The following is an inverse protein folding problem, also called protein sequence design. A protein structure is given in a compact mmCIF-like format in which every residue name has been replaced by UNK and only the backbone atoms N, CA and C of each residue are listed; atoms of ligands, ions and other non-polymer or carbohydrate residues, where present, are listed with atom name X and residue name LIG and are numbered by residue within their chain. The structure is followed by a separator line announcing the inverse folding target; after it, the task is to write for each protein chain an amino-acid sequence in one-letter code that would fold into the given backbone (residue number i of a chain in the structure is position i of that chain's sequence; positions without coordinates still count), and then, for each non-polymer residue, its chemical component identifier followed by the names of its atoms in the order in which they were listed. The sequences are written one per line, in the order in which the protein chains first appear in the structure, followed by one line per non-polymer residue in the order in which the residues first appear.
data_IF_988386497702
#
_entry.id   IF_988386497702
#
_cell.length_a   1.000
_cell.length_b   1.000
_cell.length_c   1.000
_cell.angle_alpha   90.00
_cell.angle_beta   90.00
_cell.angle_gamma   90.00
#
_symmetry.space_group_name_H-M   'P 1'
#
loop_
_entity.id
_entity.type
_entity.pdbx_description
1 polymer ?
#
# COMPACT_ATOMS: atom_id res chain seq x y z
N UNK A 1 -30.04 161.92 25.23
CA UNK A 1 -28.77 161.18 24.60
C UNK A 1 -28.43 159.86 25.29
N UNK A 2 -29.74 159.68 26.83
CA UNK A 2 -29.21 158.30 27.14
C UNK A 2 -29.86 157.20 26.76
N UNK A 3 -30.49 157.30 25.83
CA UNK A 3 -31.44 156.60 25.25
C UNK A 3 -30.31 155.79 23.84
N UNK A 4 -30.02 156.51 23.12
CA UNK A 4 -29.59 156.05 21.52
C UNK A 4 -28.11 155.17 22.54
N UNK A 5 -27.35 155.59 23.61
CA UNK A 5 -26.32 154.54 23.89
C UNK A 5 -26.73 153.14 24.41
N UNK A 6 -28.05 153.11 25.33
CA UNK A 6 -28.45 151.84 25.46
C UNK A 6 -28.70 150.94 24.72
N UNK A 7 -29.40 151.65 23.23
CA UNK A 7 -29.86 150.92 22.32
C UNK A 7 -28.64 149.99 21.37
N UNK A 8 -27.45 151.22 21.81
CA UNK A 8 -26.30 150.70 20.71
C UNK A 8 -25.42 149.83 21.41
N UNK A 9 -25.11 149.52 22.98
CA UNK A 9 -25.07 148.89 23.72
C UNK A 9 -25.68 147.66 23.21
N UNK A 10 -27.66 147.25 23.35
CA UNK A 10 -27.61 146.18 23.43
C UNK A 10 -27.59 145.74 21.81
N UNK A 11 -27.18 146.27 20.64
CA UNK A 11 -26.99 146.07 19.58
C UNK A 11 -25.63 145.23 19.44
N UNK A 12 -24.82 146.10 20.18
CA UNK A 12 -23.03 145.44 20.25
C UNK A 12 -23.49 144.43 21.03
N UNK A 13 -24.07 143.97 22.14
CA UNK A 13 -24.36 142.95 22.60
C UNK A 13 -24.96 141.78 22.31
N UNK A 14 -25.94 141.98 21.07
CA UNK A 14 -26.56 141.25 20.59
C UNK A 14 -26.08 140.70 19.32
N UNK A 15 -24.67 141.37 18.92
CA UNK A 15 -23.89 140.89 17.75
C UNK A 15 -22.70 140.19 18.20
N UNK A 16 -22.54 140.68 19.65
CA UNK A 16 -21.22 139.70 20.09
C UNK A 16 -21.92 138.38 20.53
N UNK A 17 -23.33 138.51 20.82
CA UNK A 17 -23.81 137.01 21.19
C UNK A 17 -24.20 136.01 20.21
N UNK A 18 -24.38 136.88 18.76
CA UNK A 18 -24.68 136.46 17.41
C UNK A 18 -23.12 135.62 17.34
N UNK A 19 -21.98 136.44 17.32
CA UNK A 19 -20.70 135.57 16.38
C UNK A 19 -20.37 134.86 17.71
N UNK A 20 -20.81 134.54 18.91
CA UNK A 20 -20.52 133.45 20.21
C UNK A 20 -21.25 132.58 19.81
N UNK A 21 -22.24 132.37 19.09
CA UNK A 21 -23.62 131.50 19.02
C UNK A 21 -22.76 130.51 17.62
N UNK A 22 -22.12 131.74 16.66
CA UNK A 22 -22.02 130.99 15.09
C UNK A 22 -20.76 130.63 15.64
N UNK A 23 -19.60 131.01 16.62
CA UNK A 23 -18.33 130.22 17.17
C UNK A 23 -18.51 129.12 17.61
N UNK A 24 -19.90 128.80 18.66
CA UNK A 24 -20.06 127.56 19.73
C UNK A 24 -20.96 126.20 17.80
N UNK A 25 -21.85 127.10 17.47
CA UNK A 25 -22.49 126.38 15.91
C UNK A 25 -20.88 125.38 15.32
N UNK A 26 -20.15 126.48 15.07
CA UNK A 26 -18.61 126.01 13.84
C UNK A 26 -18.10 125.10 14.90
N UNK A 27 -17.99 125.32 16.04
CA UNK A 27 -17.42 124.18 17.18
C UNK A 27 -17.95 122.81 17.18
N UNK A 28 -19.13 122.90 17.20
CA UNK A 28 -20.00 121.56 17.22
C UNK A 28 -19.94 121.17 16.10
N UNK A 29 -20.26 121.97 14.59
CA UNK A 29 -20.18 120.72 13.40
C UNK A 29 -18.59 120.48 13.34
N UNK A 30 -17.30 121.27 13.63
CA UNK A 30 -16.19 120.60 13.66
C UNK A 30 -16.01 118.98 14.79
N UNK A 31 -16.61 119.45 15.72
CA UNK A 31 -17.09 118.38 16.60
C UNK A 31 -17.56 116.86 16.09
N UNK A 32 -19.15 117.18 15.50
CA UNK A 32 -19.76 116.42 14.47
C UNK A 32 -18.74 115.26 13.54
N UNK A 33 -18.41 116.52 12.21
CA UNK A 33 -18.14 115.50 11.32
C UNK A 33 -16.13 115.27 12.14
N UNK A 34 -15.35 115.28 13.02
CA UNK A 34 -14.48 114.63 13.70
C UNK A 34 -15.58 113.38 14.05
N UNK A 35 -16.32 113.39 14.71
CA UNK A 35 -17.19 112.05 15.43
C UNK A 35 -17.61 111.01 13.87
N UNK A 36 -18.04 112.13 13.25
CA UNK A 36 -18.65 110.90 11.84
C UNK A 36 -16.93 110.13 11.40
N UNK A 37 -16.26 110.54 10.96
CA UNK A 37 -14.99 109.79 10.74
C UNK A 37 -14.16 109.06 12.10
N UNK A 38 -14.33 109.43 13.31
CA UNK A 38 -14.11 108.16 14.04
C UNK A 38 -14.88 107.18 14.03
N UNK A 39 -16.48 107.22 13.83
CA UNK A 39 -17.12 106.39 13.57
C UNK A 39 -17.38 105.78 12.30
N UNK A 40 -16.68 106.38 11.45
CA UNK A 40 -16.79 105.56 10.27
C UNK A 40 -14.87 104.56 10.18
N UNK A 41 -14.17 105.37 10.74
CA UNK A 41 -13.02 104.22 10.59
C UNK A 41 -13.38 103.37 11.91
N UNK A 42 -13.75 103.57 13.31
CA UNK A 42 -14.18 102.10 14.00
C UNK A 42 -15.38 101.29 13.14
N UNK A 43 -16.16 101.59 11.92
CA UNK A 43 -17.17 101.00 11.61
C UNK A 43 -16.21 100.20 10.54
N UNK A 44 -15.42 100.60 9.95
CA UNK A 44 -14.62 100.23 8.57
C UNK A 44 -13.05 99.18 9.73
N UNK A 45 -12.85 99.33 10.80
CA UNK A 45 -11.85 98.39 11.70
C UNK A 45 -12.86 97.49 12.10
N UNK A 46 -14.60 97.35 12.35
CA UNK A 46 -15.30 96.78 13.00
C UNK A 46 -15.41 95.13 11.85
N UNK A 47 -15.64 96.19 10.46
CA UNK A 47 -16.04 95.24 9.10
C UNK A 47 -14.55 94.81 8.61
N UNK A 48 -13.21 95.40 8.65
CA UNK A 48 -12.29 94.50 8.77
C UNK A 48 -12.10 93.02 9.82
N UNK A 49 -12.43 93.68 11.07
CA UNK A 49 -12.76 92.50 11.95
C UNK A 49 -13.29 91.38 11.52
N UNK A 50 -14.59 91.78 11.30
CA UNK A 50 -15.38 90.58 10.77
C UNK A 50 -15.06 89.94 9.84
N UNK A 51 -14.20 90.70 9.01
CA UNK A 51 -13.57 89.77 7.76
C UNK A 51 -12.57 88.73 8.18
N UNK A 52 -11.73 89.41 9.20
CA UNK A 52 -10.55 88.57 9.76
C UNK A 52 -11.21 87.16 10.61
N UNK A 53 -12.09 87.78 10.99
CA UNK A 53 -13.13 85.98 11.55
C UNK A 53 -13.21 85.05 10.52
N UNK A 54 -13.95 85.52 9.28
CA UNK A 54 -13.78 84.07 8.26
C UNK A 54 -13.00 83.91 8.11
N UNK A 55 -11.48 84.28 8.13
CA UNK A 55 -9.84 83.93 7.96
C UNK A 55 -10.32 82.95 8.48
N UNK A 56 -10.20 83.59 10.25
CA UNK A 56 -10.26 82.25 11.68
C UNK A 56 -11.03 81.22 11.83
N UNK A 57 -12.19 81.09 11.02
CA UNK A 57 -12.71 80.03 11.11
C UNK A 57 -12.21 79.44 10.05
N UNK A 58 -12.02 79.54 8.74
CA UNK A 58 -10.98 78.66 7.51
C UNK A 58 -9.95 78.38 8.05
N UNK A 59 -9.20 79.05 9.14
CA UNK A 59 -8.16 78.12 9.60
C UNK A 59 -8.15 77.18 10.60
N UNK A 60 -9.20 77.36 11.10
CA UNK A 60 -9.61 76.37 12.13
C UNK A 60 -10.40 75.13 11.77
N UNK A 61 -10.62 75.06 10.78
CA UNK A 61 -11.62 73.91 9.90
C UNK A 61 -10.15 73.13 9.22
N UNK A 62 -9.05 74.16 8.74
CA UNK A 62 -7.65 73.46 8.15
C UNK A 62 -7.35 72.87 9.34
N UNK A 63 -7.06 73.35 10.72
CA UNK A 63 -6.37 72.59 11.31
C UNK A 63 -7.12 71.35 11.88
N UNK A 64 -8.18 71.52 12.18
CA UNK A 64 -9.03 70.43 12.47
C UNK A 64 -9.14 69.30 11.81
N UNK A 65 -9.11 69.47 10.05
CA UNK A 65 -8.76 68.42 9.05
C UNK A 65 -7.72 68.32 8.94
N UNK A 66 -6.49 68.37 9.04
CA UNK A 66 -4.90 67.95 9.61
C UNK A 66 -4.75 67.58 10.74
N UNK A 67 -5.72 67.73 11.88
CA UNK A 67 -5.39 66.67 13.04
C UNK A 67 -6.33 65.87 12.73
N UNK A 68 -7.61 65.63 11.70
CA UNK A 68 -8.30 64.11 11.60
C UNK A 68 -7.39 63.61 10.47
N UNK A 69 -6.59 64.10 9.79
CA UNK A 69 -5.55 63.46 8.33
C UNK A 69 -4.47 62.73 9.82
N UNK A 70 -3.95 63.52 10.48
CA UNK A 70 -2.72 62.80 11.61
C UNK A 70 -3.33 61.66 12.34
N UNK A 71 -4.60 61.91 12.67
CA UNK A 71 -5.41 60.93 13.38
C UNK A 71 -5.34 59.48 12.42
N UNK A 72 -6.08 59.69 10.99
CA UNK A 72 -6.03 58.68 10.24
C UNK A 72 -4.98 58.07 9.23
N UNK A 73 -3.90 58.84 10.12
CA UNK A 73 -2.02 58.14 9.52
C UNK A 73 -1.46 57.31 10.71
N UNK A 74 -2.10 58.01 11.74
CA UNK A 74 -1.41 57.10 13.03
C UNK A 74 -2.85 55.97 13.16
N UNK A 75 -3.53 55.45 13.14
CA UNK A 75 -4.89 54.42 12.85
C UNK A 75 -3.91 53.70 11.80
N UNK A 76 -3.47 54.17 10.85
CA UNK A 76 -3.12 53.49 9.99
C UNK A 76 -1.91 52.76 10.04
N UNK A 77 -0.69 53.75 10.54
CA UNK A 77 0.60 53.00 11.09
C UNK A 77 0.34 52.25 11.80
N UNK A 78 -0.79 52.21 13.23
CA UNK A 78 -0.51 51.19 14.03
C UNK A 78 -1.33 49.96 13.58
N UNK A 79 -2.46 50.04 12.58
CA UNK A 79 -2.64 48.71 11.74
C UNK A 79 -1.65 47.75 10.96
N UNK A 80 -0.75 49.14 10.27
CA UNK A 80 0.29 48.50 9.56
C UNK A 80 1.21 47.74 10.56
N UNK A 81 1.81 48.33 11.74
CA UNK A 81 2.58 47.96 12.52
C UNK A 81 2.06 46.50 13.15
N UNK A 82 0.80 46.09 13.91
CA UNK A 82 0.18 44.91 13.99
C UNK A 82 0.02 43.47 12.59
N UNK A 83 -0.21 44.45 11.61
CA UNK A 83 0.18 42.95 10.58
C UNK A 83 1.11 43.06 10.14
N UNK A 84 2.49 43.78 10.54
CA UNK A 84 3.45 43.20 10.16
C UNK A 84 4.34 42.60 11.30
N UNK A 85 3.66 42.49 12.89
CA UNK A 85 3.83 41.59 13.81
C UNK A 85 3.09 40.56 13.84
N UNK A 86 2.04 40.37 13.16
CA UNK A 86 1.55 38.82 13.10
C UNK A 86 2.08 38.26 11.56
N UNK A 87 2.56 39.18 10.73
CA UNK A 87 3.35 38.29 9.77
C UNK A 87 4.48 38.05 9.95
N UNK A 88 5.53 38.38 10.88
CA UNK A 88 6.66 38.41 11.27
C UNK A 88 6.92 37.20 12.28
N UNK A 89 5.06 37.02 13.17
CA UNK A 89 5.05 35.51 13.97
C UNK A 89 5.11 34.06 13.06
N UNK A 90 3.97 34.55 12.07
CA UNK A 90 3.46 33.29 10.91
C UNK A 90 4.80 33.17 10.58
N UNK A 91 5.83 34.25 10.14
CA UNK A 91 7.20 33.48 9.85
C UNK A 91 8.08 32.70 10.50
N UNK A 92 8.15 33.48 11.62
CA UNK A 92 8.59 32.27 13.04
C UNK A 92 8.33 30.90 12.83
N UNK A 93 6.78 30.80 12.87
CA UNK A 93 6.38 29.89 13.22
C UNK A 93 6.36 28.91 11.56
N UNK A 94 6.54 29.22 10.56
CA UNK A 94 6.46 28.24 9.53
C UNK A 94 8.29 28.12 9.64
N UNK A 95 8.94 29.07 10.08
CA UNK A 95 10.32 28.12 10.09
C UNK A 95 10.38 27.58 11.13
N UNK A 96 10.02 27.49 12.16
CA UNK A 96 10.02 26.29 13.18
C UNK A 96 9.55 25.17 12.48
N UNK A 97 8.33 25.26 12.07
CA UNK A 97 7.73 23.84 11.48
C UNK A 97 8.57 23.64 10.26
N UNK A 98 9.31 24.17 9.68
CA UNK A 98 10.31 24.12 8.46
C UNK A 98 11.23 23.31 8.72
N UNK A 99 12.02 23.49 9.96
CA UNK A 99 13.15 23.11 10.67
C UNK A 99 12.55 21.55 11.44
N UNK A 100 11.11 21.58 11.89
CA UNK A 100 11.34 20.69 12.56
C UNK A 100 11.07 19.35 11.53
N UNK A 101 10.23 19.75 10.71
CA UNK A 101 10.21 18.95 9.26
C UNK A 101 11.52 18.37 8.52
N UNK A 102 12.07 18.75 8.14
CA UNK A 102 14.10 18.63 8.12
C UNK A 102 14.26 17.73 8.83
N UNK A 103 14.13 17.77 10.43
CA UNK A 103 15.08 17.25 11.58
C UNK A 103 13.79 15.76 11.28
N UNK A 104 12.76 16.12 10.90
CA UNK A 104 11.84 14.69 11.10
C UNK A 104 12.29 13.72 9.38
N UNK A 105 12.51 14.67 8.62
CA UNK A 105 12.87 14.13 7.09
C UNK A 105 14.34 13.48 7.52
N UNK A 106 15.54 14.09 7.82
CA UNK A 106 16.59 13.76 8.02
C UNK A 106 16.70 11.97 8.89
N UNK A 107 16.07 12.31 9.76
CA UNK A 107 15.62 10.89 10.68
C UNK A 107 15.68 10.09 10.14
N UNK A 108 13.99 9.86 9.23
CA UNK A 108 13.87 8.99 8.66
C UNK A 108 14.39 8.68 7.49
N UNK A 109 15.59 9.49 6.85
CA UNK A 109 15.78 9.10 5.63
C UNK A 109 17.41 8.19 6.16
N UNK A 110 17.47 8.31 8.06
CA UNK A 110 19.06 7.64 7.94
C UNK A 110 17.88 6.50 8.83
N UNK A 111 17.50 6.20 9.14
CA UNK A 111 16.93 5.02 9.43
C UNK A 111 16.50 4.04 8.33
N UNK A 112 16.16 4.67 7.06
CA UNK A 112 16.00 3.85 6.03
C UNK A 112 17.70 3.48 5.61
N UNK A 113 18.32 4.26 5.50
CA UNK A 113 19.12 3.85 4.94
C UNK A 113 20.46 2.69 5.81
N UNK A 114 19.85 2.78 7.56
CA UNK A 114 20.56 1.97 8.21
C UNK A 114 19.83 0.32 8.13
N UNK A 115 18.38 0.69 8.33
CA UNK A 115 17.73 -0.12 7.52
C UNK A 115 18.01 -1.03 6.68
N UNK A 116 18.19 -0.55 5.13
CA UNK A 116 18.67 -1.03 3.95
C UNK A 116 20.19 -1.79 4.42
N UNK A 117 20.81 -0.84 5.19
CA UNK A 117 22.16 -1.58 4.98
C UNK A 117 22.35 -2.64 6.27
N UNK A 118 21.56 -3.28 7.24
CA UNK A 118 21.21 -4.11 7.67
C UNK A 118 20.23 -5.31 7.07
N UNK A 119 19.40 -4.90 6.14
CA UNK A 119 19.38 -6.03 4.91
C UNK A 119 19.76 -6.55 3.93
N UNK A 120 20.60 -5.56 3.71
CA UNK A 120 21.88 -6.06 2.55
C UNK A 120 23.02 -6.87 3.50
N UNK A 121 23.13 -6.31 4.50
CA UNK A 121 24.16 -7.61 5.48
C UNK A 121 23.36 -9.15 5.74
N UNK A 122 22.53 -8.94 6.02
CA UNK A 122 21.44 -10.11 6.13
C UNK A 122 21.12 -10.97 4.86
N UNK A 123 21.32 -10.75 4.02
CA UNK A 123 21.16 -11.03 2.21
C UNK A 123 22.33 -11.41 2.55
N UNK A 124 23.78 -10.64 2.68
CA UNK A 124 24.95 -11.51 2.16
C UNK A 124 25.23 -12.71 2.94
N UNK A 125 24.65 -12.47 4.33
CA UNK A 125 25.12 -13.73 5.30
C UNK A 125 23.98 -15.14 4.77
N UNK A 126 22.66 -14.85 4.64
CA UNK A 126 22.02 -16.30 3.66
C UNK A 126 22.95 -16.48 2.84
N UNK A 127 22.98 -15.92 1.83
CA UNK A 127 23.76 -16.12 0.44
C UNK A 127 24.87 -17.07 0.34
N UNK A 128 25.98 -16.61 1.33
CA UNK A 128 26.93 -16.96 1.59
C UNK A 128 26.67 -18.40 2.47
N UNK A 129 25.63 -19.02 3.40
CA UNK A 129 24.90 -20.16 4.38
C UNK A 129 24.36 -20.80 3.41
N UNK A 130 24.09 -20.27 2.16
CA UNK A 130 23.05 -21.31 1.40
C UNK A 130 24.54 -21.73 0.28
N UNK A 131 25.02 -20.91 -0.34
CA UNK A 131 26.23 -21.92 -0.61
C UNK A 131 27.09 -22.79 -0.31
N UNK A 132 27.32 -22.22 1.50
CA UNK A 132 28.16 -23.78 2.21
C UNK A 132 26.97 -24.73 2.23
N UNK A 133 25.42 -24.65 2.96
CA UNK A 133 25.01 -25.92 2.62
C UNK A 133 24.64 -26.29 1.14
N UNK A 134 24.54 -25.52 -0.07
CA UNK A 134 24.48 -26.50 -1.07
C UNK A 134 25.96 -27.18 -1.35
N UNK A 135 27.13 -26.71 -0.99
CA UNK A 135 28.51 -27.29 -1.50
C UNK A 135 28.66 -28.63 0.04
N UNK A 136 28.23 -28.75 1.22
CA UNK A 136 28.27 -29.53 2.10
C UNK A 136 26.83 -30.71 1.54
N UNK A 137 25.96 -29.88 0.91
CA UNK A 137 24.84 -31.24 0.30
C UNK A 137 25.36 -31.96 -0.73
N UNK A 138 26.04 -31.12 -1.49
CA UNK A 138 26.91 -31.93 -2.67
C UNK A 138 28.13 -32.62 -2.14
N UNK A 139 28.68 -32.41 -1.44
CA UNK A 139 29.83 -33.25 -0.78
C UNK A 139 29.09 -34.49 -0.49
N UNK A 140 28.37 -34.74 0.22
CA UNK A 140 27.11 -36.01 0.96
C UNK A 140 26.79 -36.54 -0.18
N UNK A 141 25.86 -35.94 -0.99
CA UNK A 141 25.62 -36.57 -2.02
C UNK A 141 26.86 -37.25 -3.10
N UNK A 142 27.62 -36.50 -3.09
CA UNK A 142 29.05 -37.18 -3.95
C UNK A 142 29.82 -38.34 -2.94
N UNK A 143 29.80 -38.58 -1.48
CA UNK A 143 30.08 -39.64 -1.28
C UNK A 143 29.32 -40.49 -0.95
N UNK A 144 27.94 -40.71 -0.89
CA UNK A 144 27.18 -41.56 -0.95
C UNK A 144 27.05 -42.29 -2.35
N UNK A 145 27.29 -41.30 -3.35
CA UNK A 145 27.27 -42.18 -4.70
C UNK A 145 28.92 -42.88 -5.12
N UNK A 146 29.91 -42.41 -4.12
CA UNK A 146 30.92 -43.31 -4.25
C UNK A 146 30.96 -44.40 -3.74
N UNK A 147 30.18 -44.38 -2.34
CA UNK A 147 29.98 -45.68 -1.23
C UNK A 147 28.40 -46.41 -2.08
N UNK A 148 27.95 -45.90 -2.75
CA UNK A 148 26.84 -46.98 -3.69
C UNK A 148 27.50 -47.24 -5.12
N UNK A 149 28.41 -46.81 -5.77
CA UNK A 149 29.04 -47.40 -6.78
C UNK A 149 30.33 -48.71 -6.30
N UNK A 150 30.77 -48.09 -5.03
CA UNK A 150 32.08 -49.24 -4.68
C UNK A 150 31.31 -50.34 -3.85
N UNK A 151 30.55 -50.60 -3.21
CA UNK A 151 29.46 -51.35 -2.90
C UNK A 151 29.04 -52.35 -4.36
N UNK A 152 28.29 -51.64 -5.24
CA UNK A 152 27.92 -52.08 -6.55
C UNK A 152 29.04 -53.05 -7.41
N UNK A 153 30.47 -52.56 -7.18
CA UNK A 153 31.64 -53.27 -7.60
C UNK A 153 32.14 -54.54 -6.79
N UNK A 154 32.05 -54.50 -5.75
CA UNK A 154 31.77 -55.29 -4.64
C UNK A 154 31.31 -56.17 -5.23
N UNK A 155 29.89 -56.40 -4.82
CA UNK A 155 29.04 -57.10 -5.57
C UNK A 155 29.10 -57.73 -6.72
N UNK A 156 29.41 -56.92 -7.55
CA UNK A 156 29.97 -57.24 -9.13
C UNK A 156 31.08 -58.43 -8.96
N UNK A 157 32.07 -58.18 -8.66
CA UNK A 157 33.34 -58.77 -8.35
C UNK A 157 33.01 -60.14 -7.93
N UNK A 158 31.80 -60.21 -7.20
CA UNK A 158 31.60 -61.40 -5.93
C UNK A 158 31.46 -62.36 -6.88
N UNK A 159 30.27 -61.73 -7.36
CA UNK A 159 29.18 -63.07 -8.81
C UNK A 159 30.08 -62.86 -9.65
N UNK A 160 31.00 -62.08 -10.30
CA UNK A 160 32.25 -62.48 -10.87
C UNK A 160 32.68 -63.75 -10.79
N UNK A 161 33.47 -63.44 -9.53
CA UNK A 161 34.55 -64.73 -9.08
C UNK A 161 33.60 -66.19 -9.00
N UNK A 162 32.38 -66.16 -8.34
CA UNK A 162 31.22 -67.04 -8.10
C UNK A 162 30.86 -68.23 -9.63
N UNK A 163 30.98 -66.49 -10.42
CA UNK A 163 30.60 -67.59 -11.85
C UNK A 163 32.17 -68.07 -12.34
N UNK A 164 33.24 -67.75 -12.18
CA UNK A 164 34.32 -68.55 -12.52
C UNK A 164 34.71 -69.66 -11.50
N UNK A 165 34.60 -69.80 -10.22
CA UNK A 165 34.18 -71.03 -9.48
C UNK A 165 33.86 -71.96 -10.30
N UNK A 166 32.16 -71.45 -10.51
CA UNK A 166 31.45 -72.66 -11.23
C UNK A 166 31.74 -72.92 -12.41
N UNK A 167 32.07 -72.22 -13.18
CA UNK A 167 33.25 -72.34 -14.36
C UNK A 167 33.85 -73.51 -14.30
N UNK A 168 35.16 -73.23 -13.74
CA UNK A 168 36.26 -74.28 -13.05
C UNK A 168 35.88 -75.76 -13.02
N UNK A 169 34.62 -75.50 -11.70
CA UNK A 169 34.28 -76.58 -11.42
C UNK A 169 33.18 -77.71 -12.34
N UNK A 170 32.72 -77.06 -13.44
CA UNK A 170 31.87 -77.81 -14.32
C UNK A 170 33.38 -78.32 -15.52
N UNK A 171 33.93 -77.47 -15.72
CA UNK A 171 35.02 -77.87 -16.57
C UNK A 171 35.36 -79.25 -16.09
N UNK A 172 36.07 -79.28 -14.74
CA UNK A 172 36.73 -80.20 -13.82
C UNK A 172 35.79 -81.85 -14.14
N UNK A 173 34.79 -81.47 -13.71
CA UNK A 173 33.67 -82.91 -13.79
C UNK A 173 33.60 -82.82 -14.96
N UNK A 174 33.34 -82.32 -16.24
CA UNK A 174 33.25 -82.29 -17.45
C UNK A 174 34.88 -83.05 -17.82
N UNK A 175 36.02 -82.94 -17.39
CA UNK A 175 37.35 -83.53 -17.57
C UNK A 175 37.09 -84.87 -17.36
N UNK A 176 36.81 -85.26 -15.76
CA UNK A 176 36.54 -86.42 -15.13
C UNK A 176 35.35 -87.35 -15.85
N UNK A 177 34.32 -86.49 -16.68
CA UNK A 177 33.31 -87.84 -17.19
C UNK A 177 34.01 -88.06 -18.62
N UNK A 178 34.65 -87.18 -19.22
CA UNK A 178 35.58 -87.66 -20.64
C UNK A 178 36.48 -88.62 -20.00
N UNK A 179 37.32 -88.55 -19.31
CA UNK A 179 38.13 -90.36 -18.59
C UNK A 179 37.67 -91.40 -18.37
N UNK A 180 36.38 -91.08 -17.92
CA UNK A 180 35.39 -92.05 -17.32
C UNK A 180 34.93 -92.85 -19.07
N UNK A 181 34.18 -92.02 -19.65
CA UNK A 181 34.26 -92.54 -20.59
C UNK A 181 35.10 -93.11 -21.66
N UNK A 182 36.47 -92.34 -21.73
CA UNK A 182 36.99 -93.04 -22.24
C UNK A 182 37.97 -94.56 -21.85
N UNK A 183 37.79 -94.68 -21.09
CA UNK A 183 37.52 -95.96 -19.47
C UNK A 183 36.69 -96.86 -20.06
N UNK A 184 35.38 -96.67 -20.12
CA UNK A 184 34.59 -97.54 -20.47
C UNK A 184 34.42 -98.27 -22.31
N UNK A 185 35.40 -97.18 -22.91
CA UNK A 185 34.80 -97.39 -24.12
C UNK A 185 36.61 -98.27 -24.45
N UNK A 186 37.52 -98.18 -23.52
CA UNK A 186 38.47 -99.26 -23.72
C UNK A 186 38.61 -100.40 -23.24
N UNK A 187 37.28 -100.64 -22.17
CA UNK A 187 36.75 -101.66 -21.53
C UNK A 187 36.09 -102.75 -22.39
N UNK A 188 35.45 -102.26 -23.37
CA UNK A 188 34.12 -102.11 -24.33
C UNK A 188 35.24 -103.22 -25.38
N UNK A 189 36.40 -102.26 -25.62
CA UNK A 189 37.26 -102.51 -27.11
C UNK A 189 38.13 -104.00 -26.41
N UNK A 190 38.36 -104.50 -25.40
CA UNK A 190 38.85 -105.98 -24.67
C UNK A 190 38.16 -107.07 -25.72
N UNK A 191 39.35 -108.35 -26.35
CA UNK A 191 38.19 -109.43 -27.29
C UNK A 191 38.76 -110.87 -25.61
N UNK A 192 37.36 -111.35 -24.64
CA UNK A 192 37.25 -112.42 -24.69
C UNK A 192 36.04 -112.51 -24.38
N UNK A 193 35.49 -114.05 -24.81
CA UNK A 193 34.06 -115.28 -24.60
C UNK A 193 34.29 -115.18 -23.38
N UNK A 194 33.54 -114.87 -22.05
CA UNK A 194 32.19 -116.15 -21.62
C UNK A 194 31.24 -115.75 -20.95
N UNK A 195 30.00 -115.83 -21.69
CA UNK A 195 28.73 -116.16 -21.03
C UNK A 195 28.52 -116.19 -19.34
N UNK A 196 27.07 -115.28 -19.49
CA UNK A 196 26.41 -116.35 -18.90
C UNK A 196 24.76 -115.35 -18.69
N UNK A 197 23.64 -115.04 -19.21
CA UNK A 197 22.33 -115.85 -19.18
C UNK A 197 21.83 -114.71 -17.94
N UNK A 198 20.93 -114.27 -18.53
CA UNK A 198 19.78 -113.19 -17.56
C UNK A 198 18.69 -112.50 -18.31
N UNK A 199 18.03 -113.45 -19.04
CA UNK A 199 16.12 -113.19 -20.10
C UNK A 199 15.81 -111.41 -19.89
N UNK A 200 15.43 -111.40 -20.91
CA UNK A 200 14.42 -110.17 -21.56
C UNK A 200 13.50 -110.29 -20.69
N UNK A 201 12.76 -109.14 -20.53
CA UNK A 201 11.35 -108.42 -20.68
C UNK A 201 11.50 -107.51 -21.28
N UNK A 202 10.43 -107.38 -22.55
CA UNK A 202 10.19 -107.01 -23.13
C UNK A 202 8.96 -105.54 -22.58
N UNK A 203 9.02 -104.44 -22.61
CA UNK A 203 7.36 -103.33 -22.50
C UNK A 203 8.21 -101.70 -23.02
N UNK A 204 7.49 -101.56 -24.04
CA UNK A 204 6.63 -100.21 -24.72
C UNK A 204 7.73 -99.21 -24.58
N UNK A 205 7.68 -97.85 -25.28
CA UNK A 205 6.31 -98.33 -26.74
C UNK A 205 6.99 -96.72 -27.65
N UNK A 206 7.12 -96.49 -28.72
CA UNK A 206 6.57 -95.19 -29.26
C UNK A 206 5.76 -94.67 -29.62
N UNK A 207 5.07 -93.56 -29.41
CA UNK A 207 4.50 -92.28 -30.34
C UNK A 207 3.99 -91.08 -29.58
N UNK A 208 4.18 -91.00 -30.84
CA UNK A 208 3.64 -89.53 -31.04
C UNK A 208 2.15 -89.43 -30.44
N UNK A 209 1.79 -87.75 -29.81
CA UNK A 209 0.30 -87.61 -30.40
C UNK A 209 -0.18 -85.90 -30.18
N UNK A 210 -0.36 -85.48 -31.19
CA UNK A 210 -1.46 -83.80 -30.82
C UNK A 210 -2.88 -83.94 -30.08
N UNK A 211 -2.72 -82.92 -29.46
CA UNK A 211 -4.68 -82.47 -29.10
C UNK A 211 -5.26 -82.85 -28.11
N UNK A 212 -5.20 -82.46 -26.89
CA UNK A 212 -7.26 -81.81 -27.05
C UNK A 212 -7.15 -80.91 -25.92
N UNK A 213 -7.69 -79.53 -26.24
CA UNK A 213 -8.67 -78.89 -24.48
C UNK A 213 -9.91 -79.12 -24.99
N UNK A 214 -10.82 -79.33 -23.58
CA UNK A 214 -11.23 -77.96 -23.18
C UNK A 214 -12.08 -77.70 -21.72
N UNK A 215 -11.71 -76.81 -21.15
CA UNK A 215 -13.10 -75.84 -20.41
C UNK A 215 -12.61 -75.74 -18.70
N UNK A 216 -12.78 -74.75 -17.97
CA UNK A 216 -13.44 -73.48 -17.97
C UNK A 216 -12.78 -71.87 -17.18
N UNK A 217 -13.74 -71.26 -17.55
CA UNK A 217 -13.04 -69.56 -17.29
C UNK A 217 -13.16 -68.74 -15.66
N UNK A 218 -13.03 -67.54 -15.44
CA UNK A 218 -12.49 -66.34 -15.77
C UNK A 218 -11.78 -65.61 -15.50
N UNK A 219 -11.13 -64.83 -16.78
CA UNK A 219 -11.47 -63.37 -16.74
C UNK A 219 -10.80 -62.91 -15.22
N UNK A 220 -9.40 -61.90 -15.36
CA UNK A 220 -9.58 -59.94 -15.34
C UNK A 220 -8.28 -60.01 -16.01
N UNK A 221 -8.66 -58.67 -16.58
CA UNK A 221 -7.95 -57.83 -17.38
C UNK A 221 -7.21 -57.15 -16.67
N UNK A 222 -5.90 -56.68 -17.08
CA UNK A 222 -5.19 -55.33 -16.64
C UNK A 222 -4.56 -54.91 -17.85
N UNK A 223 -5.35 -54.17 -18.45
CA UNK A 223 -4.90 -52.90 -19.51
C UNK A 223 -3.65 -52.19 -18.83
N UNK A 224 -3.07 -51.23 -19.43
CA UNK A 224 -1.98 -50.57 -19.35
C UNK A 224 -2.51 -49.24 -18.87
N UNK A 225 -1.44 -49.00 -17.65
CA UNK A 225 -1.99 -47.54 -17.64
C UNK A 225 -0.29 -46.34 -17.45
N UNK A 226 0.31 -45.98 -17.70
CA UNK A 226 1.05 -45.22 -18.02
C UNK A 226 1.00 -44.34 -16.70
N UNK A 227 1.45 -43.75 -15.85
CA UNK A 227 1.26 -43.36 -14.21
C UNK A 227 2.18 -42.14 -14.90
N UNK A 228 1.83 -41.23 -15.23
CA UNK A 228 2.17 -39.82 -14.81
C UNK A 228 3.28 -39.30 -14.04
N UNK A 229 3.93 -38.39 -13.57
CA UNK A 229 4.81 -37.89 -12.35
C UNK A 229 3.36 -36.84 -12.28
N UNK A 230 2.89 -37.12 -11.14
CA UNK A 230 1.77 -35.70 -10.61
C UNK A 230 2.20 -35.50 -9.01
N UNK A 231 3.40 -34.58 -9.07
CA UNK A 231 4.24 -34.16 -7.96
C UNK A 231 2.82 -33.08 -7.61
N UNK A 232 2.12 -32.88 -6.38
CA UNK A 232 1.08 -32.37 -6.13
C UNK A 232 0.08 -32.26 -4.26
N UNK A 233 1.15 -32.26 -3.11
CA UNK A 233 0.31 -32.48 -2.23
C UNK A 233 0.58 -30.89 -1.69
N UNK A 234 -0.64 -30.19 -2.03
CA UNK A 234 -1.02 -29.45 -0.90
C UNK A 234 -1.84 -29.95 0.00
N UNK A 235 -2.10 -30.01 1.20
CA UNK A 235 -2.95 -30.35 2.61
C UNK A 235 -3.52 -29.28 2.63
N UNK A 236 -5.08 -30.13 2.42
CA UNK A 236 -6.38 -29.30 2.95
C UNK A 236 -6.72 -30.96 3.44
N UNK A 237 -6.35 -30.80 5.09
CA UNK A 237 -7.70 -30.49 6.12
C UNK A 237 -9.38 -31.61 5.69
N UNK A 238 -8.75 -33.06 5.97
CA UNK A 238 -10.21 -33.82 6.67
C UNK A 238 -9.48 -34.31 7.69
N UNK A 239 -10.90 -34.14 9.13
CA UNK A 239 -10.27 -34.50 9.99
C UNK A 239 -11.36 -35.75 9.87
N UNK A 240 -10.24 -36.49 10.23
CA UNK A 240 -10.96 -38.11 10.45
C UNK A 240 -10.29 -38.93 11.44
N UNK A 241 -11.33 -38.58 12.43
CA UNK A 241 -10.75 -39.31 14.06
C UNK A 241 -11.25 -40.40 13.66
N UNK A 242 -10.58 -41.53 14.10
CA UNK A 242 -10.46 -42.74 14.29
C UNK A 242 -9.54 -43.08 15.09
N UNK A 243 -9.67 -42.77 16.41
CA UNK A 243 -9.52 -43.41 18.17
C UNK A 243 -9.28 -45.04 17.34
N UNK A 244 -8.20 -45.11 17.89
CA UNK A 244 -8.12 -46.46 18.50
C UNK A 244 -9.45 -47.72 18.83
N UNK A 245 -9.92 -48.17 18.01
CA UNK A 245 -11.18 -49.09 18.64
C UNK A 245 -11.13 -50.75 17.91
N UNK A 246 -11.04 -51.35 18.80
CA UNK A 246 -11.41 -52.74 18.03
C UNK A 246 -12.55 -53.04 17.69
N UNK A 247 -12.59 -54.20 16.54
CA UNK A 247 -13.84 -54.45 15.31
C UNK A 247 -15.08 -54.97 16.59
N UNK A 248 -16.12 -54.16 17.10
CA UNK A 248 -17.17 -54.32 17.56
C UNK A 248 -17.67 -55.70 16.94
N UNK A 249 -17.69 -57.03 17.84
CA UNK A 249 -18.50 -58.02 17.22
C UNK A 249 -20.15 -58.11 16.59
N UNK A 250 -20.81 -58.72 15.65
CA UNK A 250 -21.42 -59.23 15.25
C UNK A 250 -22.85 -59.40 16.38
N UNK A 251 -24.17 -59.15 16.22
CA UNK A 251 -24.99 -58.83 17.09
C UNK A 251 -25.51 -60.54 16.90
N UNK A 252 -25.02 -61.57 16.47
CA UNK A 252 -25.37 -62.32 15.97
C UNK A 252 -24.28 -63.69 17.17
N UNK A 253 -22.89 -62.99 17.21
CA UNK A 253 -21.94 -63.59 18.16
C UNK A 253 -21.95 -63.36 19.40
N UNK A 254 -22.81 -61.83 20.04
CA UNK A 254 -23.32 -61.72 21.17
C UNK A 254 -24.51 -62.29 22.29
N UNK A 255 -25.57 -63.01 20.99
CA UNK A 255 -26.48 -64.38 21.34
C UNK A 255 -26.08 -65.66 21.66
N UNK A 256 -25.15 -65.89 20.93
CA UNK A 256 -24.86 -67.15 21.13
C UNK A 256 -23.31 -67.05 22.40
N UNK A 257 -23.05 -65.93 22.88
CA UNK A 257 -21.65 -66.48 23.85
C UNK A 257 -22.88 -66.60 25.60
N UNK A 258 -23.82 -66.79 25.12
CA UNK A 258 -24.98 -66.91 26.89
C UNK A 258 -24.77 -68.65 27.34
N UNK A 259 -23.09 -68.78 27.73
CA UNK A 259 -23.16 -69.70 28.27
C UNK A 259 -21.80 -69.42 29.22
N UNK A 260 -21.39 -69.46 30.40
CA UNK A 260 -20.20 -69.29 31.55
C UNK A 260 -20.58 -67.84 31.85
N UNK A 261 -21.25 -68.34 33.45
CA UNK A 261 -20.66 -67.92 34.95
C UNK A 261 -19.87 -66.69 35.28
N UNK A 262 -21.12 -65.82 35.46
CA UNK A 262 -20.58 -64.67 36.91
C UNK A 262 -19.31 -63.59 36.89
N UNK A 263 -19.12 -63.20 35.96
CA UNK A 263 -18.52 -61.60 36.69
C UNK A 263 -19.13 -60.85 37.05
N UNK A 264 -18.61 -60.17 38.18
CA UNK A 264 -19.69 -58.86 38.20
C UNK A 264 -19.35 -57.55 37.12
N UNK A 265 -20.68 -56.85 36.29
CA UNK A 265 -20.52 -56.46 35.39
C UNK A 265 -20.06 -55.20 36.41
N UNK A 266 -19.16 -54.79 36.52
CA UNK A 266 -18.44 -53.16 36.98
C UNK A 266 -19.33 -51.89 36.23
N UNK A 267 -20.58 -51.70 36.58
CA UNK A 267 -21.18 -50.84 36.27
C UNK A 267 -19.66 -49.71 36.60
N UNK A 268 -19.19 -48.96 35.39
CA UNK A 268 -18.58 -48.27 35.50
C UNK A 268 -19.54 -46.54 36.37
N UNK A 269 -18.65 -46.35 37.91
CA UNK A 269 -19.53 -45.18 38.49
C UNK A 269 -19.72 -43.88 37.06
N UNK A 270 -20.80 -43.92 37.38
CA UNK A 270 -21.27 -42.60 36.75
C UNK A 270 -20.40 -41.44 37.20
N UNK A 271 -19.54 -41.05 36.43
CA UNK A 271 -18.90 -40.18 36.61
C UNK A 271 -18.55 -39.16 37.23
N UNK A 272 -18.30 -38.40 38.50
CA UNK A 272 -18.89 -38.04 39.36
C UNK A 272 -19.21 -36.70 38.88
N UNK A 273 -20.20 -35.89 39.57
CA UNK A 273 -20.29 -34.26 38.82
C UNK A 273 -19.62 -33.57 39.19
N UNK A 274 -18.47 -33.45 39.93
CA UNK A 274 -17.28 -32.83 39.83
C UNK A 274 -16.35 -33.48 38.66
N UNK A 275 -16.08 -34.64 38.54
CA UNK A 275 -14.98 -34.86 37.30
C UNK A 275 -15.49 -34.50 35.96
N UNK A 276 -16.91 -34.20 35.57
CA UNK A 276 -18.08 -33.64 34.72
C UNK A 276 -17.77 -32.14 34.50
N UNK A 277 -18.18 -31.52 35.55
CA UNK A 277 -17.42 -30.17 35.85
C UNK A 277 -16.18 -29.69 35.36
N UNK A 278 -15.13 -30.45 36.13
CA UNK A 278 -13.98 -30.16 35.74
C UNK A 278 -13.65 -30.22 34.02
N UNK A 279 -14.12 -31.70 33.30
CA UNK A 279 -13.98 -31.74 32.25
C UNK A 279 -14.79 -30.65 31.22
N UNK A 280 -15.39 -30.13 31.52
CA UNK A 280 -16.74 -29.39 30.78
C UNK A 280 -15.65 -27.84 31.16
N UNK A 281 -15.24 -27.49 32.30
CA UNK A 281 -14.26 -26.67 32.59
C UNK A 281 -12.90 -26.53 31.45
N UNK A 282 -12.70 -27.59 31.59
CA UNK A 282 -11.49 -27.59 30.35
C UNK A 282 -11.69 -27.84 29.11
N UNK A 283 -12.74 -28.44 28.32
CA UNK A 283 -13.37 -28.10 27.18
C UNK A 283 -13.79 -26.75 26.76
N UNK A 284 -14.15 -25.94 28.04
CA UNK A 284 -15.05 -24.80 27.64
C UNK A 284 -13.44 -23.81 27.08
N UNK A 285 -12.35 -23.85 28.46
CA UNK A 285 -10.99 -23.48 28.35
C UNK A 285 -10.48 -23.46 26.83
N UNK A 286 -10.46 -25.02 26.13
CA UNK A 286 -9.77 -25.73 25.22
C UNK A 286 -10.74 -24.47 23.83
N UNK A 287 -12.21 -24.83 23.41
CA UNK A 287 -12.70 -23.97 23.27
C UNK A 287 -12.62 -22.55 22.67
N UNK A 288 -12.69 -21.66 24.11
CA UNK A 288 -12.26 -20.21 24.37
C UNK A 288 -10.93 -19.64 23.36
N UNK A 289 -9.93 -20.62 23.68
CA UNK A 289 -8.49 -20.78 23.21
C UNK A 289 -8.37 -20.84 21.66
N UNK A 290 -9.00 -22.25 21.50
CA UNK A 290 -9.01 -22.66 19.82
C UNK A 290 -10.03 -20.99 18.90
N UNK A 291 -11.05 -20.44 19.36
CA UNK A 291 -11.51 -19.12 19.03
C UNK A 291 -10.85 -18.16 19.11
N UNK A 292 -10.08 -17.71 20.20
CA UNK A 292 -8.76 -17.02 20.46
C UNK A 292 -7.66 -17.20 19.09
N UNK A 293 -7.64 -18.32 18.37
CA UNK A 293 -6.57 -18.81 17.95
C UNK A 293 -7.47 -18.31 16.24
N UNK A 294 -8.40 -18.87 16.32
CA UNK A 294 -9.11 -18.58 15.05
C UNK A 294 -9.32 -17.11 14.24
N UNK A 295 -9.84 -15.89 15.66
CA UNK A 295 -9.44 -14.81 15.43
C UNK A 295 -8.14 -14.49 15.11
N UNK A 296 -7.13 -15.21 15.83
CA UNK A 296 -6.09 -14.13 15.25
C UNK A 296 -5.42 -14.65 13.48
N UNK A 297 -6.03 -15.77 13.40
CA UNK A 297 -5.74 -16.47 12.11
C UNK A 297 -6.43 -15.64 10.89
N UNK A 298 -7.57 -15.82 11.55
CA UNK A 298 -8.68 -14.57 10.76
C UNK A 298 -8.37 -13.12 10.51
N UNK A 299 -7.75 -12.49 11.46
CA UNK A 299 -7.38 -11.35 11.42
C UNK A 299 -6.03 -11.17 10.51
N UNK A 300 -5.14 -12.23 10.77
CA UNK A 300 -3.97 -12.12 9.38
C UNK A 300 -3.83 -12.37 8.41
N UNK A 301 -4.85 -13.41 8.02
CA UNK A 301 -5.57 -13.80 6.70
C UNK A 301 -6.04 -12.20 6.30
N UNK A 302 -7.12 -11.74 6.93
CA UNK A 302 -7.27 -10.69 6.07
C UNK A 302 -6.16 -9.32 5.47
N UNK A 303 -5.03 -9.76 6.61
CA UNK A 303 -4.08 -8.33 6.46
C UNK A 303 -3.37 -8.58 5.27
N UNK A 304 -3.55 -10.34 4.97
CA UNK A 304 -2.56 -10.74 3.64
C UNK A 304 -3.28 -10.83 2.71
N UNK A 305 -4.92 -10.44 2.83
CA UNK A 305 -5.52 -10.69 1.65
C UNK A 305 -5.65 -9.36 0.91
N UNK A 306 -5.52 -8.10 1.91
CA UNK A 306 -5.21 -6.68 1.06
C UNK A 306 -3.83 -6.64 1.04
N UNK A 307 -2.75 -7.05 1.56
CA UNK A 307 -1.17 -6.99 1.41
C UNK A 307 -1.48 -7.41 -0.24
N UNK A 308 -2.40 -8.99 -0.28
CA UNK A 308 -1.60 -9.34 -1.69
C UNK A 308 -3.00 -8.43 -3.17
N UNK A 309 -4.08 -7.39 -2.51
CA UNK A 309 -4.37 -6.55 -3.59
C UNK A 309 -3.25 -5.80 -3.37
N UNK A 310 -2.76 -4.60 -2.48
CA UNK A 310 -2.26 -3.75 -2.90
C UNK A 310 -1.30 -4.20 -3.80
N UNK A 311 -0.02 -5.11 -3.30
CA UNK A 311 0.83 -5.78 -4.17
C UNK A 311 0.20 -6.23 -5.49
N UNK A 312 -0.71 -6.50 -6.05
CA UNK A 312 -1.50 -6.92 -7.37
C UNK A 312 -0.97 -5.33 -8.05
N UNK A 313 -1.83 -4.67 -7.22
CA UNK A 313 -2.25 -3.32 -7.57
C UNK A 313 -0.95 -2.52 -8.38
N UNK A 314 0.03 -2.61 -7.35
CA UNK A 314 1.15 -2.26 -7.83
C UNK A 314 2.14 -2.79 -8.59
N UNK A 315 2.04 -3.92 -8.68
CA UNK A 315 2.69 -4.85 -10.10
C UNK A 315 2.06 -4.30 -11.13
N UNK A 316 0.69 -4.25 -11.05
CA UNK A 316 -0.42 -3.73 -12.38
C UNK A 316 0.42 -1.81 -12.90
N UNK A 317 0.75 -1.63 -11.46
CA UNK A 317 1.01 -0.23 -12.04
C UNK A 317 2.51 -0.16 -12.34
N UNK A 318 3.35 -0.64 -11.73
CA UNK A 318 4.61 -0.69 -12.54
C UNK A 318 4.91 -1.45 -13.76
N UNK A 319 4.25 -2.08 -14.66
CA UNK A 319 3.84 -2.55 -15.54
C UNK A 319 3.45 -1.65 -16.63
N UNK A 320 2.65 -0.94 -16.25
CA UNK A 320 2.14 0.18 -16.86
C UNK A 320 3.05 1.42 -16.89
N UNK A 321 3.82 1.63 -15.65
CA UNK A 321 4.92 2.56 -15.97
C UNK A 321 6.09 2.33 -16.75
N UNK A 322 6.65 1.21 -16.77
CA UNK A 322 7.61 0.78 -17.79
C UNK A 322 7.46 0.88 -19.13
N UNK A 323 5.77 0.24 -19.72
CA UNK A 323 5.07 0.13 -20.30
C UNK A 323 4.93 2.10 -21.26
N UNK A 324 5.15 2.84 -20.70
CA UNK A 324 5.38 4.42 -20.73
C UNK A 324 6.47 4.77 -20.99
N UNK A 325 8.00 4.45 -20.15
CA UNK A 325 9.05 4.29 -20.29
C UNK A 325 9.72 3.99 -21.86
N UNK A 326 9.27 2.85 -22.58
CA UNK A 326 8.98 2.88 -23.81
C UNK A 326 8.47 3.66 -24.67
N UNK A 327 7.39 4.28 -23.78
CA UNK A 327 7.21 4.97 -25.40
C UNK A 327 7.44 6.73 -24.93
N UNK A 328 8.21 7.18 -24.09
CA UNK A 328 8.66 8.28 -23.56
C UNK A 328 9.47 9.67 -24.57
N UNK A 329 9.79 8.13 -26.01
CA UNK A 329 10.86 8.98 -26.74
C UNK A 329 9.38 9.90 -28.19
N UNK A 330 8.23 9.81 -27.45
CA UNK A 330 6.87 9.92 -28.27
C UNK A 330 6.02 11.22 -27.51
N UNK A 331 6.69 11.83 -26.21
CA UNK A 331 6.19 12.90 -25.30
C UNK A 331 5.71 14.18 -26.10
N UNK A 332 6.22 14.43 -27.40
CA UNK A 332 5.44 15.55 -28.45
C UNK A 332 4.52 15.31 -28.52
N UNK A 333 3.91 13.98 -29.36
CA UNK A 333 3.12 13.35 -30.11
C UNK A 333 1.72 12.97 -29.04
N UNK A 334 2.38 12.74 -27.89
CA UNK A 334 0.94 12.75 -26.65
C UNK A 334 0.50 14.22 -26.82
N UNK A 335 1.55 15.21 -26.56
CA UNK A 335 1.07 16.39 -26.35
C UNK A 335 0.44 17.25 -27.57
N UNK A 336 0.41 16.69 -28.56
CA UNK A 336 -0.25 17.28 -29.48
C UNK A 336 -1.81 16.56 -29.74
N UNK A 337 -1.75 15.14 -29.21
CA UNK A 337 -2.75 14.80 -29.13
C UNK A 337 -3.61 15.03 -28.30
N UNK A 338 -2.93 14.81 -26.99
CA UNK A 338 -4.12 15.77 -25.98
C UNK A 338 -3.96 16.70 -26.05
N UNK A 339 -3.67 18.18 -26.89
CA UNK A 339 -4.51 19.43 -26.89
C UNK A 339 -5.24 19.32 -28.44
N UNK A 340 -5.07 18.36 -28.47
CA UNK A 340 -6.76 18.00 -29.69
C UNK A 340 -7.27 17.53 -29.04
N UNK A 341 -7.54 16.70 -28.12
CA UNK A 341 -8.54 15.68 -27.07
C UNK A 341 -9.12 17.38 -26.26
N UNK A 342 -8.40 18.22 -25.85
CA UNK A 342 -8.82 19.41 -24.62
C UNK A 342 -9.58 19.92 -25.82
N UNK A 343 -9.42 20.29 -26.81
CA UNK A 343 -9.86 21.41 -28.14
C UNK A 343 -10.95 20.79 -28.82
N UNK A 344 -11.47 19.34 -28.94
CA UNK A 344 -12.33 18.63 -29.81
C UNK A 344 -13.75 18.89 -28.96
N UNK A 345 -14.74 19.20 -29.51
CA UNK A 345 -16.53 18.54 -28.72
C UNK A 345 -16.25 17.68 -28.07
N UNK A 346 -16.94 17.36 -27.35
CA UNK A 346 -17.29 15.62 -27.12
C UNK A 346 -17.99 15.34 -28.70
N UNK A 347 -17.78 13.87 -28.94
CA UNK A 347 -18.22 13.28 -30.30
C UNK A 347 -17.30 12.31 -30.48
N UNK A 348 -17.61 11.50 -31.58
CA UNK A 348 -16.74 10.58 -31.96
C UNK A 348 -15.04 10.97 -32.64
N UNK A 349 -15.05 11.84 -32.49
CA UNK A 349 -13.75 12.47 -33.12
C UNK A 349 -12.83 12.29 -31.80
N UNK A 350 -13.55 12.74 -30.50
CA UNK A 350 -12.53 12.94 -29.11
C UNK A 350 -12.70 11.13 -28.90
N UNK A 351 -13.60 10.24 -29.04
CA UNK A 351 -13.33 8.69 -29.13
C UNK A 351 -12.52 8.50 -29.47
N UNK A 352 -12.11 8.64 -30.61
CA UNK A 352 -10.90 8.46 -31.74
C UNK A 352 -9.95 8.22 -30.93
N UNK A 353 -9.55 9.19 -30.19
CA UNK A 353 -7.88 9.68 -29.60
C UNK A 353 -7.90 8.75 -28.49
N UNK A 354 -9.14 8.06 -28.03
CA UNK A 354 -8.74 7.60 -26.32
C UNK A 354 -7.68 6.19 -26.98
N UNK A 355 -8.43 5.33 -27.67
CA UNK A 355 -6.88 4.41 -28.07
C UNK A 355 -5.46 4.83 -27.86
N UNK A 356 -5.42 5.81 -28.97
CA UNK A 356 -3.83 6.81 -28.72
C UNK A 356 -3.64 7.35 -27.07
N UNK A 357 -4.49 7.41 -26.65
CA UNK A 357 -3.84 8.27 -24.96
C UNK A 357 -4.13 7.00 -24.60
N UNK A 358 -4.73 6.67 -24.19
CA UNK A 358 -4.63 5.17 -23.61
C UNK A 358 -2.99 4.22 -23.78
N UNK A 359 -2.89 3.84 -25.09
CA UNK A 359 -1.56 3.09 -25.44
C UNK A 359 -0.42 3.94 -24.97
N UNK A 360 -0.58 5.40 -25.38
CA UNK A 360 0.23 6.13 -24.68
C UNK A 360 0.92 6.51 -23.41
N UNK A 361 -0.22 6.75 -22.08
CA UNK A 361 -0.21 7.08 -21.22
C UNK A 361 -0.69 5.54 -20.41
N UNK A 362 -0.77 4.52 -20.94
CA UNK A 362 -1.02 2.73 -20.02
C UNK A 362 -2.12 3.48 -19.01
N UNK A 363 -3.16 4.11 -19.52
CA UNK A 363 -4.47 4.21 -18.63
C UNK A 363 -5.21 3.31 -17.92
N UNK A 364 -5.29 3.12 -16.63
CA UNK A 364 -6.17 1.78 -15.28
C UNK A 364 -7.16 1.79 -16.68
N UNK A 365 -7.78 0.85 -16.57
CA UNK A 365 -9.64 0.75 -17.02
C UNK A 365 -9.99 1.65 -16.43
N UNK A 366 -10.53 1.92 -15.26
CA UNK A 366 -11.00 3.30 -14.35
C UNK A 366 -10.64 4.71 -15.47
N UNK A 367 -9.42 4.83 -15.25
CA UNK A 367 -9.13 6.13 -16.31
C UNK A 367 -9.72 6.32 -17.91
N UNK A 368 -9.48 5.13 -18.14
CA UNK A 368 -10.02 4.50 -19.31
C UNK A 368 -11.59 4.79 -19.80
N UNK A 369 -12.71 4.53 -18.88
CA UNK A 369 -13.90 4.38 -18.21
C UNK A 369 -14.58 6.35 -18.40
N UNK A 370 -13.49 6.89 -17.30
CA UNK A 370 -13.62 8.22 -16.93
C UNK A 370 -13.22 9.29 -18.17
N UNK A 371 -12.03 8.74 -19.08
CA UNK A 371 -12.30 9.14 -20.32
C UNK A 371 -12.89 9.16 -21.78
N UNK A 372 -13.62 7.92 -21.20
CA UNK A 372 -14.61 7.88 -22.22
C UNK A 372 -16.28 8.25 -22.11
N UNK A 373 -16.33 8.65 -21.14
CA UNK A 373 -17.43 9.28 -20.58
C UNK A 373 -17.60 11.13 -20.62
N UNK A 374 -16.17 11.48 -20.52
CA UNK A 374 -16.16 12.74 -20.70
C UNK A 374 -15.87 13.09 -22.71
N UNK A 375 -15.56 11.99 -23.35
CA UNK A 375 -15.63 12.19 -24.56
C UNK A 375 -17.06 11.88 -25.44
N UNK A 376 -17.92 11.40 -24.63
CA UNK A 376 -18.98 11.05 -24.98
C UNK A 376 -19.98 12.19 -24.76
N UNK A 377 -19.76 12.96 -23.96
CA UNK A 377 -20.20 14.21 -23.01
C UNK A 377 -21.39 13.70 -22.45
N UNK A 378 -21.02 12.78 -21.43
CA UNK A 378 -21.93 12.30 -20.51
C UNK A 378 -21.25 13.24 -19.34
N UNK A 379 -20.80 14.67 -19.11
CA UNK A 379 -20.87 15.60 -18.41
C UNK A 379 -22.15 16.36 -17.89
N UNK A 380 -22.33 16.18 -16.57
CA UNK A 380 -23.28 16.28 -15.73
C UNK A 380 -24.24 18.01 -16.81
N UNK A 381 -25.19 18.12 -16.93
CA UNK A 381 -26.20 19.22 -16.96
C UNK A 381 -26.25 19.89 -15.92
N UNK A 382 -25.23 20.60 -15.40
CA UNK A 382 -25.53 20.94 -14.02
C UNK A 382 -24.36 21.92 -13.54
N UNK A 383 -24.55 23.22 -13.27
CA UNK A 383 -23.26 24.63 -13.07
C UNK A 383 -22.39 24.64 -11.97
N UNK A 384 -21.21 23.91 -12.65
CA UNK A 384 -19.92 24.15 -11.71
C UNK A 384 -18.73 24.09 -12.71
N UNK A 385 -18.57 25.63 -12.80
CA UNK A 385 -17.63 26.49 -13.25
C UNK A 385 -17.02 25.99 -11.72
N UNK A 386 -15.77 25.17 -11.72
CA UNK A 386 -14.79 25.97 -10.96
C UNK A 386 -14.91 24.12 -9.45
N UNK A 387 -14.69 22.93 -10.49
CA UNK A 387 -14.16 21.59 -9.29
C UNK A 387 -13.04 21.33 -10.08
N UNK A 388 -12.09 21.70 -10.87
CA UNK A 388 -10.82 21.56 -11.52
C UNK A 388 -10.01 21.86 -10.46
N UNK A 389 -8.43 21.44 -10.35
CA UNK A 389 -7.11 21.43 -9.99
C UNK A 389 -7.18 21.85 -8.15
N UNK A 390 -8.13 22.32 -7.46
CA UNK A 390 -8.46 22.67 -6.43
C UNK A 390 -8.11 21.70 -5.23
N UNK A 391 -9.37 20.23 -5.60
CA UNK A 391 -9.05 19.28 -4.73
C UNK A 391 -7.96 18.23 -4.79
N UNK A 392 -6.98 18.61 -5.78
CA UNK A 392 -5.49 17.78 -6.06
C UNK A 392 -4.45 18.44 -4.68
N UNK A 393 -4.75 20.28 -5.37
CA UNK A 393 -3.63 20.55 -4.37
C UNK A 393 -3.81 20.32 -2.95
N UNK A 394 -4.92 20.24 -2.17
CA UNK A 394 -5.04 19.33 -0.47
C UNK A 394 -4.56 18.52 -0.61
N UNK A 395 -4.35 17.42 -1.30
CA UNK A 395 -3.72 16.20 -1.36
C UNK A 395 -1.93 16.38 -1.11
N UNK A 396 -1.61 17.34 -1.29
CA UNK A 396 0.10 17.84 -1.56
C UNK A 396 0.52 18.81 -0.64
N UNK A 397 -1.00 19.34 -0.10
CA UNK A 397 -0.04 19.94 0.97
C UNK A 397 -0.86 19.16 2.46
N UNK A 398 0.42 18.57 3.38
CA UNK A 398 0.05 17.77 3.84
C UNK A 398 -0.47 18.58 5.60
N UNK A 399 -0.88 19.27 5.50
CA UNK A 399 -1.44 20.18 6.49
C UNK A 399 -2.82 19.44 7.33
N UNK A 400 -2.62 19.16 8.27
CA UNK A 400 -3.58 18.41 9.46
C UNK A 400 -4.92 19.48 9.67
#
# INVERSE_FOLDING_TARGET
MISQSALRGDLEAHQQQLEELKADLAATVSEFESYKVRVHNVLKQQKHKSSSQSDGDAFKQEREHMEAVVEQLRSRLQETQQSLQSSTSELQQLQVEHDTLLERHNRILQETVSKEAELRERLLSLQSESVALKSEHGQCAASLSTQTEALRSSFREQMRHLQDEHCSTVETLQQQISRLEAQLFQLQKEPSSCSSSGTVHVQQSRKSHMDRKPADVPQVDLQGMAREEGEGMETTETESLSSSGTPLPSLEQLLTSADLKHEPVVWHMEPSKEELTQKLSTAARSVEHLNSLLHETEATNAVLMEQITLLKSEVRRLERNQEREKSVANLEYLKNVLLQFIFLRSGSERQALLPVIHTMLQLSPEEKSKLAAIAQGEEESAGSQGSGWTSYLHSWSGIR
#
